data_IF_551881474046
#
_entry.id   IF_551881474046
#
_cell.length_a   1.000
_cell.length_b   1.000
_cell.length_c   1.000
_cell.angle_alpha   90.00
_cell.angle_beta   90.00
_cell.angle_gamma   90.00
#
_symmetry.space_group_name_H-M   'P 1'
#
loop_
_entity.id
_entity.type
_entity.pdbx_description
1 polymer ?
#
# COMPACT_ATOMS: atom_id res chain seq x y z
N UNK A 1 -10.29 -4.47 56.84
CA UNK A 1 -9.96 -5.37 56.18
C UNK A 1 -8.67 -4.75 54.98
N UNK A 2 -7.52 -5.41 54.93
CA UNK A 2 -6.98 -4.65 54.07
C UNK A 2 -6.73 -4.96 52.72
N UNK A 3 -7.46 -5.99 52.70
CA UNK A 3 -7.04 -7.01 51.36
C UNK A 3 -8.37 -6.01 50.47
N UNK A 4 -8.67 -5.57 49.13
CA UNK A 4 -9.55 -5.20 48.00
C UNK A 4 -9.43 -6.54 47.19
N UNK A 5 -9.92 -7.47 47.36
CA UNK A 5 -10.36 -8.83 46.23
C UNK A 5 -9.94 -8.36 45.10
N UNK A 6 -11.08 -7.24 44.51
CA UNK A 6 -11.79 -6.71 43.57
C UNK A 6 -10.33 -6.23 42.38
N UNK A 7 -9.19 -5.82 43.37
CA UNK A 7 -8.28 -4.81 42.47
C UNK A 7 -7.50 -6.56 42.19
N UNK A 8 -7.35 -7.16 42.64
CA UNK A 8 -6.80 -8.48 42.28
C UNK A 8 -7.04 -9.59 41.35
N UNK A 9 -8.79 -9.80 41.33
CA UNK A 9 -9.12 -10.07 39.89
C UNK A 9 -9.34 -9.49 38.68
N UNK A 10 -9.06 -8.21 39.17
CA UNK A 10 -8.96 -6.89 37.84
C UNK A 10 -7.70 -6.84 37.09
N UNK A 11 -6.33 -7.37 38.14
CA UNK A 11 -4.96 -7.96 37.45
C UNK A 11 -5.06 -8.81 36.68
N UNK A 12 -5.31 -10.01 37.11
CA UNK A 12 -5.46 -11.37 37.59
C UNK A 12 -6.08 -11.50 35.48
N UNK A 13 -7.21 -10.79 35.67
CA UNK A 13 -8.12 -10.76 34.30
C UNK A 13 -7.66 -9.77 33.56
N UNK A 14 -6.63 -8.87 33.69
CA UNK A 14 -5.60 -8.08 32.78
C UNK A 14 -4.10 -9.14 32.49
N UNK A 15 -4.15 -9.30 33.41
CA UNK A 15 -2.52 -10.85 33.24
C UNK A 15 -2.97 -11.43 32.31
N UNK A 16 -4.10 -12.06 32.00
CA UNK A 16 -4.68 -13.19 31.19
C UNK A 16 -4.92 -13.19 29.96
N UNK A 17 -5.51 -12.00 30.16
CA UNK A 17 -5.96 -11.26 28.22
C UNK A 17 -4.52 -10.87 27.85
N UNK A 18 -3.63 -10.02 28.50
CA UNK A 18 -2.28 -10.09 27.55
C UNK A 18 -1.56 -11.09 27.45
N UNK A 19 -1.80 -12.05 28.11
CA UNK A 19 -1.07 -13.51 28.02
C UNK A 19 -1.77 -14.34 27.14
N UNK A 20 -2.87 -13.78 26.71
CA UNK A 20 -2.88 -14.06 25.20
C UNK A 20 -3.18 -13.30 23.99
N UNK A 21 -3.10 -12.17 24.02
CA UNK A 21 -3.67 -10.87 22.77
C UNK A 21 -2.05 -10.30 22.63
N UNK A 22 -1.20 -10.28 23.82
CA UNK A 22 0.12 -9.40 24.23
C UNK A 22 -0.12 -7.79 23.49
N UNK A 23 -1.46 -7.72 23.77
CA UNK A 23 -1.52 -6.32 23.84
C UNK A 23 -1.23 -5.41 25.45
N UNK A 24 -0.11 -5.46 25.68
CA UNK A 24 0.40 -4.56 27.18
C UNK A 24 -0.61 -3.37 27.38
N UNK A 25 0.07 -2.07 26.61
CA UNK A 25 -0.26 -0.58 26.71
C UNK A 25 -1.82 -0.88 26.44
N UNK A 26 -2.21 -1.00 26.04
CA UNK A 26 -3.69 -1.14 25.33
C UNK A 26 -4.74 -1.33 26.79
N UNK A 27 -4.10 -2.46 27.20
CA UNK A 27 -4.92 -3.75 28.07
C UNK A 27 -4.26 -2.59 29.50
N UNK A 28 -3.39 -2.17 29.96
CA UNK A 28 -2.94 -1.15 31.23
C UNK A 28 -4.23 -0.07 30.94
N UNK A 29 -4.27 0.43 29.82
CA UNK A 29 -5.20 2.00 29.65
C UNK A 29 -6.48 1.60 30.28
N UNK A 30 -7.01 0.38 29.32
CA UNK A 30 -8.67 0.11 29.62
C UNK A 30 -8.49 -0.24 31.65
N UNK A 31 -8.16 -1.02 31.62
CA UNK A 31 -7.96 -1.28 33.57
C UNK A 31 -8.08 -0.16 33.89
N UNK A 32 -7.25 1.08 33.32
CA UNK A 32 -7.10 2.27 34.13
C UNK A 32 -8.52 2.50 34.21
N UNK A 33 -8.93 3.19 32.41
CA UNK A 33 -10.08 3.73 32.82
C UNK A 33 -10.90 3.42 33.16
N UNK A 34 -11.64 1.71 33.33
CA UNK A 34 -12.40 0.73 33.85
C UNK A 34 -12.03 1.60 35.73
N UNK A 35 -11.68 1.32 36.06
CA UNK A 35 -10.87 1.62 37.55
C UNK A 35 -11.22 2.70 38.38
N UNK A 36 -11.04 3.78 37.02
CA UNK A 36 -10.94 5.62 37.30
C UNK A 36 -10.26 6.16 38.50
N UNK A 37 -9.14 5.60 38.69
CA UNK A 37 -8.72 5.25 39.79
C UNK A 37 -7.17 5.51 39.84
N UNK A 38 -6.07 6.56 40.06
CA UNK A 38 -4.74 6.68 39.22
C UNK A 38 -3.91 5.30 40.24
N UNK A 39 -4.10 5.56 41.24
CA UNK A 39 -3.73 4.92 42.91
C UNK A 39 -3.10 3.48 41.86
N UNK A 40 -4.36 2.64 41.33
CA UNK A 40 -4.20 1.06 40.53
C UNK A 40 -3.24 0.81 39.56
N UNK A 41 -3.27 2.13 38.95
CA UNK A 41 -2.43 1.97 37.19
C UNK A 41 -0.91 1.50 37.13
N UNK A 42 0.34 1.22 38.44
CA UNK A 42 1.10 0.82 38.68
C UNK A 42 1.11 -0.95 38.85
N UNK A 43 0.35 -0.79 39.78
CA UNK A 43 -0.01 -2.61 39.93
C UNK A 43 -0.67 -3.53 39.02
N UNK A 44 -1.44 -2.51 38.35
CA UNK A 44 -2.31 -3.02 37.06
C UNK A 44 -1.37 -3.22 35.52
N UNK A 45 -0.23 -2.21 35.51
CA UNK A 45 0.65 -2.37 34.60
C UNK A 45 1.62 -2.90 34.71
N UNK A 46 2.32 -3.39 35.85
CA UNK A 46 3.52 -4.32 36.40
C UNK A 46 2.94 -5.60 36.14
N UNK A 47 1.62 -5.81 37.27
CA UNK A 47 1.29 -7.10 36.60
C UNK A 47 0.68 -7.72 35.19
N UNK A 48 0.49 -6.55 34.07
CA UNK A 48 0.69 -6.96 32.54
C UNK A 48 2.01 -7.07 31.86
N UNK A 49 3.18 -6.41 32.23
CA UNK A 49 4.07 -6.74 32.27
C UNK A 49 5.18 -7.52 32.26
N UNK A 50 4.40 -8.09 33.29
CA UNK A 50 5.23 -9.85 34.04
C UNK A 50 4.55 -10.99 33.34
N UNK A 51 3.30 -10.79 32.91
CA UNK A 51 2.48 -11.71 32.32
C UNK A 51 2.49 -11.56 30.67
N UNK A 52 3.21 -10.45 30.26
CA UNK A 52 3.86 -10.88 28.59
C UNK A 52 5.45 -11.24 28.67
N UNK A 53 6.05 -10.51 29.59
CA UNK A 53 7.13 -11.57 29.29
C UNK A 53 7.04 -12.99 29.68
N UNK A 54 6.39 -13.35 30.50
CA UNK A 54 6.37 -15.13 30.77
C UNK A 54 5.96 -15.82 29.57
N UNK A 55 4.78 -15.04 29.08
CA UNK A 55 4.13 -15.54 27.86
C UNK A 55 4.97 -15.21 26.72
N UNK A 56 5.61 -14.26 26.68
CA UNK A 56 6.86 -13.97 25.29
C UNK A 56 7.73 -15.39 25.48
N UNK A 57 8.06 -15.94 26.82
CA UNK A 57 9.48 -16.98 26.91
C UNK A 57 8.60 -18.02 26.35
N UNK A 58 7.39 -18.23 26.95
CA UNK A 58 6.92 -19.30 26.38
C UNK A 58 6.56 -19.82 24.97
N UNK A 59 5.71 -18.73 24.27
CA UNK A 59 5.55 -18.33 23.05
C UNK A 59 5.56 -17.11 22.22
N UNK A 60 6.44 -16.93 21.34
CA UNK A 60 6.57 -15.66 21.05
C UNK A 60 5.53 -15.31 20.38
N UNK A 61 4.72 -15.76 19.99
CA UNK A 61 3.26 -15.52 19.29
C UNK A 61 2.04 -15.17 19.77
N UNK A 62 1.55 -14.25 19.16
CA UNK A 62 0.02 -14.10 20.49
C UNK A 62 -1.24 -14.86 19.18
N UNK A 63 -2.45 -14.64 20.21
CA UNK A 63 -3.30 -15.74 19.43
C UNK A 63 -3.62 -14.74 18.16
N UNK A 64 -3.76 -13.86 17.96
CA UNK A 64 -3.63 -13.32 16.65
C UNK A 64 -2.98 -13.13 15.48
N UNK A 65 -1.57 -13.17 15.50
CA UNK A 65 -0.43 -13.58 15.09
C UNK A 65 -1.31 -15.31 14.74
N UNK A 66 -1.25 -16.46 15.31
CA UNK A 66 -1.30 -17.71 14.78
C UNK A 66 -2.87 -17.79 14.31
N UNK A 67 -3.77 -16.97 14.46
CA UNK A 67 -5.01 -17.13 13.64
C UNK A 67 -4.94 -16.35 11.87
N UNK A 68 -3.90 -15.46 11.92
CA UNK A 68 -3.33 -14.75 11.05
C UNK A 68 -2.90 -15.82 9.89
N UNK A 69 -2.14 -16.77 10.55
CA UNK A 69 -0.79 -17.39 10.21
C UNK A 69 -1.83 -19.13 9.29
N UNK A 70 -2.86 -19.45 10.54
CA UNK A 70 -3.33 -20.43 9.76
C UNK A 70 -4.80 -19.97 9.07
N UNK A 71 -4.78 -18.80 8.47
CA UNK A 71 -5.88 -18.45 7.59
C UNK A 71 -5.05 -17.86 6.90
N UNK A 72 -3.78 -17.84 6.38
CA UNK A 72 -2.30 -17.69 5.63
C UNK A 72 -3.40 -16.23 4.89
N UNK A 73 -3.31 -15.36 6.15
CA UNK A 73 -3.80 -13.82 5.60
C UNK A 73 -2.47 -13.36 5.39
N UNK A 74 -2.38 -12.47 3.84
CA UNK A 74 -1.21 -11.99 2.79
C UNK A 74 -1.13 -10.52 4.70
N UNK A 75 -0.47 -10.63 5.42
CA UNK A 75 -0.08 -10.00 6.94
C UNK A 75 1.41 -9.49 6.62
N UNK A 76 1.79 -7.98 6.39
CA UNK A 76 3.57 -7.26 6.17
C UNK A 76 3.60 -7.13 7.97
N UNK A 77 4.36 -7.87 8.92
CA UNK A 77 4.28 -7.31 10.06
C UNK A 77 5.53 -6.83 10.28
N UNK A 78 4.91 -5.27 11.23
CA UNK A 78 5.91 -3.79 10.72
C UNK A 78 6.89 -4.00 11.36
N UNK A 79 7.16 -4.86 12.64
CA UNK A 79 8.14 -5.46 13.80
C UNK A 79 9.26 -6.17 13.00
N UNK A 80 8.77 -7.57 12.46
CA UNK A 80 9.52 -8.32 11.65
C UNK A 80 10.36 -7.33 10.50
N UNK A 81 12.04 -7.03 10.79
CA UNK A 81 13.00 -6.65 9.84
C UNK A 81 13.46 -7.72 9.07
N UNK A 82 13.19 -8.37 7.88
CA UNK A 82 13.62 -9.79 7.60
C UNK A 82 14.85 -8.77 6.95
N UNK A 83 15.94 -9.81 6.79
CA UNK A 83 17.01 -9.77 6.18
C UNK A 83 17.52 -9.97 4.74
N UNK A 84 17.09 -8.41 4.21
CA UNK A 84 16.88 -8.58 2.31
C UNK A 84 18.43 -8.81 1.87
N UNK A 85 18.77 -10.40 1.30
CA UNK A 85 19.94 -10.26 0.46
C UNK A 85 19.85 -10.07 -1.16
N UNK A 86 18.25 -9.76 -1.31
CA UNK A 86 18.10 -9.97 -2.73
C UNK A 86 17.97 -8.37 -2.79
N UNK A 87 17.67 -7.90 -4.52
CA UNK A 87 17.16 -6.80 -4.98
C UNK A 87 15.82 -6.67 -5.21
N UNK A 88 15.10 -5.41 -5.19
CA UNK A 88 14.47 -5.35 -6.37
C UNK A 88 13.71 -6.31 -7.30
N UNK A 89 14.30 -5.88 -8.11
CA UNK A 89 14.94 -6.69 -9.80
C UNK A 89 14.50 -7.70 -9.43
N UNK A 90 15.00 -8.45 -8.54
CA UNK A 90 14.60 -10.28 -8.24
C UNK A 90 13.52 -10.63 -8.31
N UNK A 91 12.53 -9.77 -7.73
CA UNK A 91 10.79 -10.14 -7.27
C UNK A 91 10.30 -9.50 -8.71
N UNK A 92 10.60 -8.70 -9.41
CA UNK A 92 10.00 -7.91 -10.29
C UNK A 92 9.15 -8.71 -11.88
N UNK A 93 8.47 -9.35 -12.27
CA UNK A 93 8.01 -9.72 -13.23
C UNK A 93 8.49 -8.71 -14.41
N UNK A 94 9.10 -9.03 -15.45
CA UNK A 94 8.83 -8.69 -16.42
C UNK A 94 7.59 -8.42 -17.07
N UNK A 95 7.34 -6.99 -17.72
CA UNK A 95 6.26 -6.28 -18.13
C UNK A 95 6.13 -7.23 -19.49
N UNK A 96 4.53 -7.97 -18.90
CA UNK A 96 3.63 -8.68 -19.99
C UNK A 96 2.95 -7.21 -20.47
N UNK A 97 2.79 -7.34 -22.05
CA UNK A 97 1.82 -6.31 -22.64
C UNK A 97 0.26 -6.08 -22.28
N UNK A 98 -0.17 -7.79 -21.70
CA UNK A 98 -1.66 -7.78 -20.86
C UNK A 98 -1.76 -6.77 -19.60
N UNK A 99 -0.84 -6.82 -18.84
CA UNK A 99 -0.53 -5.91 -17.80
C UNK A 99 -0.07 -4.22 -17.64
N UNK A 100 0.08 -3.69 -18.89
CA UNK A 100 -0.09 -2.24 -19.10
C UNK A 100 -1.13 -1.45 -19.92
N UNK A 101 -1.10 -0.71 -19.95
CA UNK A 101 -1.58 0.20 -21.33
C UNK A 101 -0.61 1.37 -22.02
N UNK A 102 -0.64 0.39 -23.55
CA UNK A 102 0.09 1.25 -24.15
C UNK A 102 -0.36 2.34 -24.71
N UNK A 103 0.10 3.81 -24.78
CA UNK A 103 -0.60 4.99 -25.31
C UNK A 103 0.64 5.91 -26.40
N UNK A 104 1.45 4.49 -26.55
CA UNK A 104 2.68 5.31 -27.10
C UNK A 104 2.04 5.76 -28.70
N UNK A 105 0.89 5.24 -29.69
CA UNK A 105 0.38 5.76 -30.77
C UNK A 105 -0.40 6.87 -30.72
N UNK A 106 -1.12 6.76 -29.74
CA UNK A 106 -2.68 7.58 -29.61
C UNK A 106 -2.96 7.17 -27.93
N UNK A 107 -3.18 8.45 -27.22
CA UNK A 107 -4.12 8.75 -26.12
C UNK A 107 -5.04 7.79 -26.14
N UNK A 108 -5.68 7.46 -27.39
CA UNK A 108 -7.12 6.66 -26.68
C UNK A 108 -6.96 5.24 -27.29
N UNK A 109 -7.65 4.85 -26.32
CA UNK A 109 -7.53 3.21 -26.40
C UNK A 109 -8.75 2.62 -26.36
N UNK A 110 -9.34 1.77 -26.89
CA UNK A 110 -10.50 0.58 -27.32
C UNK A 110 -10.83 0.42 -26.02
N UNK A 111 -12.20 0.57 -25.65
CA UNK A 111 -12.77 -0.05 -24.33
C UNK A 111 -12.84 -1.17 -24.19
N UNK A 112 -12.79 -1.96 -25.29
CA UNK A 112 -12.37 -3.17 -25.41
C UNK A 112 -11.58 -4.14 -25.65
N UNK A 113 -10.43 -3.05 -25.49
CA UNK A 113 -8.91 -4.11 -24.82
C UNK A 113 -8.51 -3.30 -23.48
N UNK A 114 -8.95 -2.55 -23.30
CA UNK A 114 -9.21 -2.13 -21.43
C UNK A 114 -9.91 -3.26 -20.89
N UNK A 115 -11.29 -3.59 -21.66
CA UNK A 115 -11.68 -4.89 -20.60
C UNK A 115 -10.67 -6.49 -20.66
N UNK A 116 -10.40 -6.58 -22.00
CA UNK A 116 -9.59 -7.80 -22.09
C UNK A 116 -8.58 -7.95 -21.12
N UNK A 117 -8.21 -6.78 -20.90
CA UNK A 117 -6.51 -6.29 -20.38
C UNK A 117 -7.12 -6.48 -18.22
N UNK A 118 -8.05 -6.07 -18.27
CA UNK A 118 -8.85 -5.82 -16.59
C UNK A 118 -9.13 -7.56 -16.43
N UNK A 119 -9.52 -8.21 -17.09
CA UNK A 119 -10.25 -9.34 -17.28
C UNK A 119 -9.23 -10.14 -16.97
N UNK A 120 -7.66 -9.98 -17.64
CA UNK A 120 -6.66 -10.94 -17.35
C UNK A 120 -6.29 -10.27 -16.17
N UNK A 121 -6.07 -9.51 -15.73
CA UNK A 121 -5.97 -9.11 -14.42
C UNK A 121 -6.48 -9.63 -13.29
N UNK A 122 -8.17 -10.15 -12.97
CA UNK A 122 -8.79 -10.29 -12.65
C UNK A 122 -8.40 -12.03 -12.32
N UNK A 123 -8.13 -12.69 -13.87
CA UNK A 123 -8.07 -14.73 -13.84
C UNK A 123 -6.81 -14.59 -13.34
N UNK A 124 -5.63 -13.59 -13.24
CA UNK A 124 -4.72 -13.48 -12.27
C UNK A 124 -4.51 -13.51 -10.91
N UNK A 125 -5.86 -13.13 -9.86
CA UNK A 125 -6.14 -12.84 -9.04
C UNK A 125 -5.94 -11.37 -8.54
N UNK A 126 -5.57 -10.12 -9.32
CA UNK A 126 -5.24 -9.12 -8.65
C UNK A 126 -6.32 -8.01 -8.93
N UNK A 127 -7.03 -8.54 -8.95
CA UNK A 127 -8.31 -7.58 -8.50
C UNK A 127 -8.29 -6.21 -7.64
N UNK A 128 -7.41 -6.49 -6.91
CA UNK A 128 -6.86 -5.10 -6.29
C UNK A 128 -6.04 -4.18 -7.07
N UNK A 129 -5.77 -4.70 -8.21
CA UNK A 129 -4.54 -4.11 -8.79
C UNK A 129 -4.42 -3.01 -9.61
N UNK A 130 -3.52 -2.45 -10.21
CA UNK A 130 -3.44 -1.25 -11.39
C UNK A 130 -2.85 -1.43 -12.32
N UNK A 131 -2.77 -0.94 -13.51
CA UNK A 131 -2.58 -0.67 -15.00
C UNK A 131 -1.76 0.53 -15.05
N UNK A 132 -0.35 0.26 -15.14
CA UNK A 132 0.55 1.46 -15.46
C UNK A 132 0.30 1.83 -16.85
N UNK A 133 0.06 3.17 -17.70
CA UNK A 133 -0.27 3.60 -18.49
C UNK A 133 1.38 4.15 -19.26
N UNK A 134 2.13 3.47 -20.42
CA UNK A 134 3.00 3.59 -20.50
C UNK A 134 3.04 4.37 -22.36
N UNK A 135 4.16 5.65 -22.39
CA UNK A 135 3.90 6.12 -23.45
C UNK A 135 5.59 5.93 -24.07
N UNK A 136 6.01 5.28 -25.15
CA UNK A 136 7.44 4.88 -25.34
C UNK A 136 8.24 4.41 -24.04
N UNK A 137 7.26 3.43 -23.84
CA UNK A 137 8.13 2.50 -22.62
C UNK A 137 8.54 3.72 -21.08
N UNK A 138 7.77 4.85 -21.54
CA UNK A 138 7.82 5.73 -20.07
C UNK A 138 6.94 5.61 -19.36
N UNK A 139 6.96 5.43 -17.73
CA UNK A 139 5.89 5.34 -17.15
C UNK A 139 4.73 6.51 -16.81
N UNK A 140 4.06 6.88 -17.70
CA UNK A 140 2.86 8.40 -17.43
C UNK A 140 2.17 8.36 -16.79
N UNK A 141 1.67 7.22 -16.01
CA UNK A 141 0.39 7.14 -15.15
C UNK A 141 0.41 5.62 -15.00
N UNK A 142 -0.61 5.61 -13.81
CA UNK A 142 -1.01 4.20 -13.28
C UNK A 142 -2.95 4.46 -13.09
N UNK A 143 -3.52 3.69 -13.19
CA UNK A 143 -5.35 3.12 -13.36
C UNK A 143 -5.54 2.47 -12.13
N UNK A 144 -5.87 2.45 -11.17
CA UNK A 144 -6.56 1.20 -10.16
C UNK A 144 -7.67 0.20 -11.12
N UNK A 145 -7.51 -0.46 -10.80
CA UNK A 145 -8.49 -1.70 -11.51
C UNK A 145 -9.95 -1.84 -11.36
N UNK A 146 -10.51 -1.74 -10.25
CA UNK A 146 -11.23 -1.13 -9.85
C UNK A 146 -12.22 0.25 -10.56
N UNK A 147 -11.76 1.08 -10.49
CA UNK A 147 -11.49 2.71 -11.02
C UNK A 147 -11.67 2.27 -12.63
N UNK A 148 -10.76 1.31 -13.50
CA UNK A 148 -10.98 1.28 -14.62
C UNK A 148 -12.39 -0.03 -15.37
N UNK A 149 -12.96 -0.52 -14.14
CA UNK A 149 -14.01 -1.11 -14.19
C UNK A 149 -15.43 -0.94 -13.94
N UNK A 150 -15.56 0.64 -12.95
CA UNK A 150 -16.33 1.12 -12.99
C UNK A 150 -16.83 2.18 -14.07
N UNK A 151 -15.50 3.22 -14.39
CA UNK A 151 -15.57 3.76 -15.67
C UNK A 151 -15.89 2.56 -17.08
N UNK A 152 -15.68 1.52 -17.27
CA UNK A 152 -15.70 0.73 -18.34
C UNK A 152 -17.29 0.52 -18.47
N UNK A 153 -18.37 -0.47 -17.16
CA UNK A 153 -19.15 -0.38 -17.09
C UNK A 153 -20.52 0.39 -17.15
N UNK A 154 -19.45 2.28 -16.93
CA UNK A 154 -20.38 3.26 -17.24
C UNK A 154 -20.42 3.44 -18.90
N UNK A 155 -19.76 2.85 -19.68
CA UNK A 155 -20.18 2.96 -21.30
C UNK A 155 -21.37 1.84 -21.44
N UNK A 156 -22.31 2.85 -22.37
CA UNK A 156 -22.93 1.88 -23.21
C UNK A 156 -23.17 0.90 -24.32
N UNK A 157 -22.13 1.15 -24.62
CA UNK A 157 -21.54 0.04 -25.74
C UNK A 157 -19.98 0.13 -25.57
N UNK A 158 -19.35 -0.94 -25.28
CA UNK A 158 -17.71 -1.11 -25.55
C UNK A 158 -17.37 -1.55 -27.02
N UNK A 159 -18.31 -1.71 -27.78
CA UNK A 159 -17.97 -1.84 -29.20
C UNK A 159 -18.19 -0.31 -30.17
N UNK A 160 -16.71 -0.03 -30.31
CA UNK A 160 -16.37 1.17 -31.15
C UNK A 160 -16.13 2.41 -29.96
N UNK A 161 -16.43 2.55 -28.08
CA UNK A 161 -16.17 3.61 -27.32
C UNK A 161 -14.41 3.40 -27.74
N UNK A 162 -14.22 4.64 -27.19
CA UNK A 162 -12.19 5.37 -27.41
C UNK A 162 -12.71 5.72 -26.01
N UNK A 163 -11.45 5.32 -24.86
CA UNK A 163 -11.25 5.86 -23.57
C UNK A 163 -10.21 6.94 -23.79
N UNK A 164 -9.77 7.86 -23.47
CA UNK A 164 -8.79 8.81 -23.31
C UNK A 164 -7.90 8.81 -22.07
N UNK A 165 -6.80 8.21 -21.92
CA UNK A 165 -5.82 7.33 -21.26
C UNK A 165 -4.95 8.31 -20.48
N UNK A 166 -4.61 9.58 -21.63
CA UNK A 166 -4.16 10.87 -20.81
C UNK A 166 -4.37 11.86 -21.02
N UNK A 167 -4.69 12.86 -20.50
CA UNK A 167 -5.04 14.45 -20.92
C UNK A 167 -3.90 15.20 -21.28
N UNK A 168 -2.92 15.14 -21.17
CA UNK A 168 -1.71 15.40 -21.11
C UNK A 168 -0.70 15.32 -22.38
N UNK A 169 -0.88 16.62 -23.07
CA UNK A 169 -0.06 17.41 -24.05
C UNK A 169 1.42 17.39 -24.18
N UNK A 170 1.63 17.90 -22.82
CA UNK A 170 3.05 17.90 -22.83
C UNK A 170 3.45 17.91 -21.32
N UNK A 171 4.46 16.62 -21.84
CA UNK A 171 5.64 16.01 -20.96
C UNK A 171 6.55 17.43 -20.92
N UNK A 172 6.62 18.14 -19.45
CA UNK A 172 6.78 19.40 -19.40
C UNK A 172 8.27 17.95 -18.32
N UNK A 173 9.22 17.90 -18.63
CA UNK A 173 10.40 17.36 -17.81
C UNK A 173 11.10 17.95 -16.92
N UNK A 174 11.65 17.42 -15.90
CA UNK A 174 11.86 17.89 -14.76
C UNK A 174 13.00 19.02 -15.22
N UNK A 175 12.83 20.27 -15.22
CA UNK A 175 13.84 21.46 -15.53
C UNK A 175 13.33 22.68 -16.33
N UNK A 176 12.23 22.31 -16.66
CA UNK A 176 12.05 24.19 -17.52
C UNK A 176 11.49 24.65 -16.28
N UNK A 177 12.31 25.36 -15.74
CA UNK A 177 11.72 26.68 -14.72
C UNK A 177 11.18 28.12 -15.49
N UNK A 178 10.49 28.81 -14.43
CA UNK A 178 9.72 29.94 -14.63
C UNK A 178 10.35 30.57 -15.87
N UNK A 179 9.93 30.87 -16.97
CA UNK A 179 10.25 32.38 -17.52
C UNK A 179 8.80 32.79 -18.19
N UNK A 180 8.21 33.81 -18.34
CA UNK A 180 7.59 33.88 -19.48
C UNK A 180 6.01 34.46 -18.99
N UNK A 181 6.13 35.50 -18.26
CA UNK A 181 4.57 36.41 -18.93
C UNK A 181 4.54 37.24 -20.36
N UNK A 182 3.47 37.35 -21.06
CA UNK A 182 3.25 38.70 -21.21
C UNK A 182 1.56 38.64 -21.18
N UNK A 183 1.70 40.02 -20.56
CA UNK A 183 -0.31 40.26 -20.19
C UNK A 183 -0.62 41.08 -21.92
N UNK A 184 -1.69 40.22 -22.22
CA UNK A 184 -2.64 41.24 -23.27
C UNK A 184 -3.95 41.10 -23.22
N UNK A 185 -4.59 42.27 -23.14
CA UNK A 185 -6.07 42.31 -22.89
C UNK A 185 -7.17 41.12 -23.98
N UNK A 186 -8.18 40.53 -23.23
CA UNK A 186 -9.76 40.77 -23.20
C UNK A 186 -10.49 41.13 -25.15
N UNK A 187 -11.61 40.59 -25.15
CA UNK A 187 -12.41 39.70 -24.42
C UNK A 187 -13.47 38.61 -25.07
N UNK A 188 -14.29 37.55 -24.57
CA UNK A 188 -15.80 37.05 -24.88
C UNK A 188 -15.57 35.69 -25.49
N UNK A 189 -16.97 35.17 -24.63
CA UNK A 189 -17.91 34.57 -24.70
C UNK A 189 -17.44 32.85 -24.97
N UNK A 190 -18.34 31.95 -23.89
CA UNK A 190 -18.00 30.69 -23.99
C UNK A 190 -18.27 29.82 -22.88
N UNK A 191 -19.74 30.10 -22.15
CA UNK A 191 -19.71 29.42 -20.56
C UNK A 191 -19.37 27.86 -21.02
N UNK A 192 -18.39 27.68 -19.91
CA UNK A 192 -18.05 25.99 -19.60
C UNK A 192 -18.01 26.00 -18.04
N UNK A 193 -18.98 24.80 -18.00
CA UNK A 193 -19.17 24.28 -16.51
C UNK A 193 -18.33 23.85 -16.38
N UNK A 194 -17.42 24.12 -15.49
CA UNK A 194 -16.23 23.34 -14.24
C UNK A 194 -16.45 22.92 -13.47
N UNK A 195 -16.76 21.77 -13.28
CA UNK A 195 -16.97 20.71 -11.79
C UNK A 195 -16.06 20.52 -11.28
N UNK A 196 -15.92 20.94 -10.53
CA UNK A 196 -14.91 19.85 -9.06
C UNK A 196 -13.02 19.45 -9.68
N UNK A 197 -12.18 19.85 -9.05
CA UNK A 197 -11.10 19.51 -8.50
C UNK A 197 -10.58 17.82 -8.39
N UNK A 198 -9.81 17.68 -9.35
CA UNK A 198 -9.67 15.98 -9.26
C UNK A 198 -8.54 16.32 -8.13
N UNK A 199 -8.18 14.71 -7.08
CA UNK A 199 -7.96 14.92 -5.83
C UNK A 199 -6.17 15.02 -6.09
N UNK A 200 -5.77 15.59 -5.37
CA UNK A 200 -3.84 15.94 -5.59
C UNK A 200 -3.18 14.57 -5.36
N UNK A 201 -3.04 14.16 -6.30
CA UNK A 201 -2.13 13.25 -6.39
C UNK A 201 -0.93 13.19 -6.05
N UNK A 202 -0.57 12.37 -4.87
CA UNK A 202 0.93 13.14 -4.37
C UNK A 202 2.20 12.35 -4.89
N UNK A 203 2.56 12.87 -5.49
CA UNK A 203 3.83 12.39 -6.42
C UNK A 203 5.11 12.72 -5.38
N UNK A 204 6.00 11.47 -4.81
CA UNK A 204 7.28 11.85 -5.03
C UNK A 204 8.43 12.24 -5.25
N UNK A 205 9.18 13.27 -4.97
CA UNK A 205 9.86 14.08 -5.84
C UNK A 205 11.12 12.62 -6.52
N UNK A 206 11.32 13.62 -7.73
CA UNK A 206 12.40 13.10 -8.56
C UNK A 206 13.96 13.10 -8.23
N UNK A 207 14.01 11.79 -7.70
CA UNK A 207 16.12 12.27 -7.82
C UNK A 207 16.82 11.67 -8.39
N UNK A 208 18.30 11.87 -9.28
CA UNK A 208 18.65 11.55 -10.64
C UNK A 208 19.00 10.06 -10.43
N UNK A 209 19.17 10.00 -12.00
CA UNK A 209 19.34 8.90 -12.48
C UNK A 209 20.60 7.61 -12.97
N UNK A 210 20.70 7.43 -11.69
CA UNK A 210 21.95 6.25 -11.26
C UNK A 210 21.39 5.36 -10.89
N UNK A 211 20.98 4.43 -11.48
CA UNK A 211 20.68 2.57 -11.10
C UNK A 211 20.38 2.39 -9.91
N UNK A 212 19.24 3.69 -9.24
CA UNK A 212 19.05 3.07 -7.53
C UNK A 212 17.65 2.02 -8.01
N UNK A 213 18.63 0.74 -7.88
CA UNK A 213 17.49 -0.11 -7.42
C UNK A 213 17.50 -0.04 -5.95
N UNK A 214 16.25 0.63 -5.43
CA UNK A 214 16.06 0.53 -3.95
C UNK A 214 16.37 -0.55 -3.60
N UNK A 215 17.16 -0.51 -2.09
CA UNK A 215 17.22 -1.56 -1.23
C UNK A 215 15.81 -1.93 -0.99
N UNK A 216 15.73 -3.38 -0.78
CA UNK A 216 14.50 -4.20 -0.36
C UNK A 216 13.90 -3.46 1.11
N UNK A 217 14.73 -3.38 2.05
CA UNK A 217 14.33 -2.51 3.19
C UNK A 217 13.42 -1.09 2.75
N UNK A 218 13.91 -0.03 1.68
CA UNK A 218 12.96 0.56 1.37
C UNK A 218 12.04 0.46 1.19
N UNK A 219 11.81 -0.93 0.09
CA UNK A 219 10.69 -1.18 -0.11
C UNK A 219 9.48 -1.38 0.96
N UNK A 220 10.06 -2.32 1.89
CA UNK A 220 9.37 -2.60 3.01
C UNK A 220 8.76 -1.79 3.58
N UNK A 221 9.74 -0.81 3.89
CA UNK A 221 9.28 0.60 4.51
C UNK A 221 8.34 1.54 4.08
N UNK A 222 7.84 1.62 2.63
CA UNK A 222 7.05 2.21 1.46
C UNK A 222 6.13 1.42 1.80
N UNK A 223 5.76 -0.33 1.48
CA UNK A 223 4.36 -0.91 2.28
C UNK A 223 3.62 -0.58 3.44
N UNK A 224 4.74 -1.19 4.58
CA UNK A 224 4.58 -0.73 5.87
C UNK A 224 4.11 0.65 6.48
N UNK A 225 4.71 1.46 6.17
CA UNK A 225 4.69 2.98 6.59
C UNK A 225 4.00 3.76 5.37
N UNK A 226 4.01 3.77 4.24
CA UNK A 226 3.24 4.86 3.16
C UNK A 226 1.71 3.65 3.17
N UNK A 227 1.76 2.59 3.53
CA UNK A 227 0.90 1.90 2.86
C UNK A 227 0.55 1.25 1.66
N UNK A 228 1.21 1.19 0.50
CA UNK A 228 0.83 1.29 -0.39
C UNK A 228 0.68 -0.02 -0.46
N UNK A 229 -0.07 -0.45 -2.01
CA UNK A 229 -0.86 -1.32 -3.00
C UNK A 229 0.54 -1.98 -3.62
N UNK A 230 0.88 -0.98 -4.15
CA UNK A 230 2.04 -1.69 -5.44
C UNK A 230 3.00 -0.91 -5.47
N UNK A 231 3.82 -0.99 -5.92
CA UNK A 231 4.96 0.12 -6.09
C UNK A 231 5.38 -0.38 -7.94
N UNK A 232 5.41 0.71 -8.91
CA UNK A 232 6.16 0.43 -9.89
C UNK A 232 8.09 0.68 -9.79
N UNK A 233 8.65 -0.53 -10.62
CA UNK A 233 9.75 -0.18 -10.83
C UNK A 233 10.49 0.15 -12.42
N UNK A 234 11.03 1.32 -12.30
CA UNK A 234 11.87 1.75 -13.27
C UNK A 234 13.31 1.10 -13.56
N UNK A 235 13.99 1.13 -14.68
CA UNK A 235 14.96 0.70 -14.94
C UNK A 235 15.04 1.98 -15.86
N UNK A 236 16.41 2.91 -15.95
CA UNK A 236 16.78 4.05 -17.07
C UNK A 236 15.89 4.34 -17.13
N UNK A 237 14.84 4.95 -16.52
CA UNK A 237 13.60 5.60 -16.91
C UNK A 237 12.55 4.95 -17.61
N UNK A 238 12.97 3.93 -18.10
CA UNK A 238 11.81 2.82 -18.78
C UNK A 238 10.97 2.29 -17.80
N UNK A 239 10.08 1.79 -18.09
CA UNK A 239 9.07 1.36 -17.21
C UNK A 239 9.50 -0.58 -16.99
N UNK A 240 9.85 -1.16 -15.92
CA UNK A 240 10.48 -2.57 -15.39
C UNK A 240 9.71 -3.68 -15.13
N UNK A 241 8.56 -2.97 -14.68
CA UNK A 241 7.60 -4.07 -14.25
C UNK A 241 6.84 -3.28 -12.86
N UNK A 242 5.91 -3.84 -12.12
CA UNK A 242 4.94 -3.57 -10.69
C UNK A 242 5.20 -4.67 -9.87
N UNK A 243 5.35 -4.38 -8.70
CA UNK A 243 5.49 -5.31 -7.63
C UNK A 243 4.12 -4.83 -6.42
N UNK A 244 3.08 -5.90 -6.47
CA UNK A 244 2.07 -5.75 -5.54
C UNK A 244 2.29 -6.23 -4.01
N UNK A 245 1.57 -5.36 -3.29
CA UNK A 245 2.04 -5.58 -1.94
C UNK A 245 2.02 -7.57 -1.83
N UNK A 246 0.95 -8.33 -2.37
CA UNK A 246 0.57 -9.66 -2.41
C UNK A 246 1.72 -10.50 -2.35
N UNK A 247 2.47 -10.24 -3.84
CA UNK A 247 3.63 -11.01 -3.94
C UNK A 247 4.57 -10.53 -2.62
N UNK A 248 5.00 -9.35 -2.32
CA UNK A 248 6.48 -9.00 -1.26
C UNK A 248 5.88 -9.56 -0.04
N UNK A 249 4.50 -9.51 0.17
CA UNK A 249 4.54 -10.52 1.23
C UNK A 249 4.98 -12.05 1.48
N UNK A 250 4.50 -12.41 0.13
CA UNK A 250 4.46 -13.93 -0.11
C UNK A 250 6.37 -14.14 -0.15
N UNK A 251 7.27 -13.54 -0.99
CA UNK A 251 8.29 -13.35 -1.11
C UNK A 251 9.05 -12.76 0.28
N UNK A 252 8.39 -12.10 1.75
CA UNK A 252 8.96 -11.96 2.13
C UNK A 252 8.60 -12.84 3.53
N UNK A 253 7.54 -14.00 3.59
CA UNK A 253 7.19 -15.15 4.07
C UNK A 253 8.24 -16.68 3.37
N UNK A 254 8.70 -16.52 2.43
CA UNK A 254 9.41 -17.28 1.75
C UNK A 254 10.77 -17.12 2.32
N UNK A 255 11.51 -15.67 2.74
CA UNK A 255 13.09 -15.37 3.06
C UNK A 255 12.78 -15.86 4.50
N UNK A 256 11.76 -15.97 5.68
CA UNK A 256 11.62 -15.93 7.32
C UNK A 256 11.66 -17.41 7.25
N UNK A 257 10.79 -18.54 5.99
CA UNK A 257 11.17 -19.94 6.22
C UNK A 257 12.11 -20.29 5.80
N UNK A 258 13.30 -19.71 4.95
CA UNK A 258 14.02 -20.23 4.23
C UNK A 258 15.64 -19.80 5.44
N UNK A 259 15.36 -18.69 6.33
CA UNK A 259 16.09 -18.50 7.61
C UNK A 259 16.11 -19.26 8.71
N UNK A 260 14.89 -20.07 9.14
CA UNK A 260 14.44 -21.28 10.02
C UNK A 260 15.44 -22.57 9.77
#
# INVERSE_FOLDING_TARGET
SCVVPGVYALVAAGATMCGVTRLSVTLAVILFELTGSLEHVLPFSLGILIAKWTADAVEPRSIYDLLTDMNAYPYLDAKARPIFTTELRDITHPPNRNRFVDITSSPLVPAKQLRSKLEYAHMAGELDGGLPILRDGILVGLIPAPDLEYALDRLESEDGALCLMSTQERWQGPGSGVSGRPETDAPAEGERFMTDDPPQLQRPSATDPTDFTPPMDLVFECFVKLGLRYICVLKEGRYAGLVHKKTFVRYCREVHENEK
#
